data_IF_269479835864
#
_entry.id   IF_269479835864
#
_cell.length_a   1.000
_cell.length_b   1.000
_cell.length_c   1.000
_cell.angle_alpha   90.00
_cell.angle_beta   90.00
_cell.angle_gamma   90.00
#
_symmetry.space_group_name_H-M   'P 1'
#
loop_
_entity.id
_entity.type
_entity.pdbx_description
1 polymer ?
#
# COMPACT_ATOMS: atom_id res chain seq x y z
N UNK A 1 -5.23 25.54 -26.54
CA UNK A 1 -4.85 24.27 -26.50
C UNK A 1 -6.11 23.84 -25.81
N UNK A 2 -5.73 22.62 -26.74
CA UNK A 2 -6.88 21.86 -26.03
C UNK A 2 -6.98 20.95 -25.06
N UNK A 3 -8.12 21.13 -24.34
CA UNK A 3 -8.42 20.91 -22.63
C UNK A 3 -8.08 19.17 -22.98
N UNK A 4 -6.82 18.31 -22.46
CA UNK A 4 -7.01 17.23 -22.41
C UNK A 4 -8.50 16.48 -21.53
N UNK A 5 -9.62 15.57 -22.35
CA UNK A 5 -10.29 15.21 -21.34
C UNK A 5 -9.59 14.45 -20.20
N UNK A 6 -10.68 14.36 -19.50
CA UNK A 6 -10.03 13.24 -18.17
C UNK A 6 -10.85 12.16 -18.32
N UNK A 7 -9.79 10.79 -18.26
CA UNK A 7 -10.61 9.57 -18.25
C UNK A 7 -11.47 9.47 -17.20
N UNK A 8 -12.80 8.76 -18.22
CA UNK A 8 -13.88 8.21 -17.87
C UNK A 8 -13.69 7.14 -16.86
N UNK A 9 -13.91 6.60 -15.54
CA UNK A 9 -13.58 5.08 -15.04
C UNK A 9 -14.76 5.05 -15.13
N UNK A 10 -14.90 3.60 -16.02
CA UNK A 10 -15.74 2.61 -16.56
C UNK A 10 -15.50 1.29 -15.42
N UNK A 11 -16.69 1.14 -14.64
CA UNK A 11 -16.64 -0.52 -14.04
C UNK A 11 -16.14 -1.30 -14.75
N UNK A 12 -15.37 -2.16 -13.69
CA UNK A 12 -14.59 -3.03 -14.38
C UNK A 12 -13.49 -3.23 -15.29
N UNK A 13 -13.50 -2.06 -15.55
CA UNK A 13 -12.41 -1.84 -16.03
C UNK A 13 -11.01 -1.77 -15.83
N UNK A 14 -9.58 -1.99 -15.88
CA UNK A 14 -8.12 -1.84 -15.47
C UNK A 14 -7.67 -0.44 -16.21
N UNK A 15 -7.21 0.29 -15.25
CA UNK A 15 -6.36 1.09 -15.10
C UNK A 15 -4.66 0.99 -14.60
N UNK A 16 -3.73 1.92 -15.19
CA UNK A 16 -2.50 2.39 -14.23
C UNK A 16 -3.03 3.69 -13.76
N UNK A 17 -2.68 4.32 -12.85
CA UNK A 17 -2.30 5.17 -12.35
C UNK A 17 -0.85 5.59 -12.06
N UNK A 18 -0.50 6.75 -12.62
CA UNK A 18 0.73 7.44 -13.45
C UNK A 18 1.20 8.48 -12.82
N UNK A 19 2.38 8.45 -12.42
CA UNK A 19 3.15 9.77 -11.81
C UNK A 19 3.49 10.99 -13.24
N UNK A 20 3.83 12.31 -13.54
CA UNK A 20 4.46 13.07 -14.30
C UNK A 20 5.42 11.86 -14.88
N UNK A 21 6.30 11.54 -14.60
CA UNK A 21 7.05 10.62 -15.41
C UNK A 21 6.85 8.84 -16.20
N UNK A 22 5.47 8.94 -16.27
CA UNK A 22 5.33 7.96 -16.88
C UNK A 22 5.25 6.65 -15.85
N UNK A 23 5.50 6.76 -14.17
CA UNK A 23 6.20 5.44 -13.65
C UNK A 23 4.72 5.68 -13.12
N UNK A 24 4.42 4.13 -12.65
CA UNK A 24 2.70 3.64 -11.60
C UNK A 24 2.95 3.26 -10.54
N UNK A 25 1.65 3.71 -10.02
CA UNK A 25 1.67 2.78 -8.81
C UNK A 25 1.06 1.34 -8.71
N UNK A 26 1.70 0.41 -8.13
CA UNK A 26 2.02 -0.94 -7.94
C UNK A 26 2.25 -1.17 -6.27
N UNK A 27 1.79 -2.30 -6.19
CA UNK A 27 1.73 -3.07 -5.07
C UNK A 27 3.10 -3.93 -4.86
N UNK A 28 3.92 -3.41 -4.42
CA UNK A 28 5.24 -3.68 -4.21
C UNK A 28 5.42 -5.48 -3.56
N UNK A 29 6.66 -5.77 -4.50
CA UNK A 29 7.38 -7.05 -4.03
C UNK A 29 6.05 -8.37 -4.33
N UNK A 30 5.40 -8.02 -5.29
CA UNK A 30 4.04 -8.68 -5.56
C UNK A 30 3.68 -9.63 -4.76
N UNK A 31 3.77 -9.11 -3.58
CA UNK A 31 3.47 -9.33 -2.12
C UNK A 31 2.22 -9.49 -1.72
N UNK A 32 1.25 -10.16 -1.73
CA UNK A 32 -0.30 -10.69 -1.42
C UNK A 32 -0.70 -10.67 -0.16
N UNK A 33 -0.07 -10.01 0.72
CA UNK A 33 -0.42 -10.06 2.33
C UNK A 33 -1.21 -8.74 2.11
N UNK A 34 -2.13 -8.61 3.27
CA UNK A 34 -2.29 -7.37 4.01
C UNK A 34 -1.26 -6.52 4.45
N UNK A 35 -1.82 -5.32 4.19
CA UNK A 35 -0.39 -4.04 4.37
C UNK A 35 0.76 -4.13 3.82
N UNK A 36 0.93 -4.65 2.47
CA UNK A 36 2.03 -4.53 1.73
C UNK A 36 1.65 -3.52 1.07
N UNK A 37 3.16 -2.49 1.19
CA UNK A 37 3.10 -1.20 0.60
C UNK A 37 2.05 -0.81 -0.76
N UNK A 38 1.73 0.23 -1.44
CA UNK A 38 2.14 1.03 -2.46
C UNK A 38 3.02 1.73 -2.84
N UNK A 39 3.54 1.65 -3.82
CA UNK A 39 5.14 2.17 -4.27
C UNK A 39 4.59 2.77 -5.83
N UNK A 40 5.96 3.59 -5.93
CA UNK A 40 6.18 4.06 -7.49
C UNK A 40 7.03 2.81 -8.06
N UNK A 41 6.55 2.32 -9.56
CA UNK A 41 7.67 2.01 -9.82
C UNK A 41 7.58 2.19 -11.62
N UNK A 42 8.68 1.72 -12.42
CA UNK A 42 8.53 1.61 -13.68
C UNK A 42 7.62 0.58 -14.63
N UNK A 43 6.56 1.19 -15.41
CA UNK A 43 5.90 0.22 -15.65
C UNK A 43 6.28 -0.74 -16.83
N UNK A 44 5.88 -2.12 -16.30
CA UNK A 44 6.21 -3.43 -16.56
C UNK A 44 5.31 -4.28 -17.35
N UNK A 45 3.82 -3.68 -17.65
CA UNK A 45 2.19 -4.24 -17.56
C UNK A 45 2.05 -5.37 -17.02
N UNK A 46 2.39 -5.33 -15.97
CA UNK A 46 2.61 -6.45 -14.54
C UNK A 46 1.12 -6.23 -14.09
N UNK A 47 0.54 -7.39 -13.51
CA UNK A 47 -1.01 -7.20 -13.04
C UNK A 47 -1.06 -6.45 -11.63
N UNK A 48 0.11 -6.54 -11.19
CA UNK A 48 0.08 -5.83 -9.95
C UNK A 48 0.06 -4.63 -9.93
N UNK A 49 0.65 -3.87 -11.22
CA UNK A 49 0.57 -2.55 -11.74
C UNK A 49 -0.85 -2.01 -12.17
N UNK A 50 -1.82 -2.73 -11.87
CA UNK A 50 -3.24 -2.47 -12.43
C UNK A 50 -3.75 -2.49 -11.70
N UNK A 51 -5.17 -1.37 -11.99
CA UNK A 51 -6.18 -1.54 -10.84
C UNK A 51 -7.38 -1.31 -11.64
N UNK A 52 -8.45 -1.60 -10.54
CA UNK A 52 -10.07 -1.68 -11.15
C UNK A 52 -11.04 -0.66 -9.72
N UNK A 53 -11.21 0.11 -10.12
CA UNK A 53 -12.63 0.78 -9.81
C UNK A 53 -13.53 0.68 -9.43
N UNK A 54 -14.14 -0.22 -8.08
CA UNK A 54 -15.49 -0.74 -7.71
C UNK A 54 -16.22 0.25 -7.28
N UNK A 55 -16.97 1.22 -8.13
CA UNK A 55 -18.05 1.63 -7.07
C UNK A 55 -18.39 1.97 -5.77
N UNK A 56 -18.51 2.24 -4.71
CA UNK A 56 -18.89 2.14 -3.27
C UNK A 56 -19.88 3.14 -2.36
N UNK A 57 -19.67 3.84 -3.41
CA UNK A 57 -21.03 5.27 -3.03
C UNK A 57 -20.76 6.22 -4.08
N UNK A 58 -22.16 7.00 -4.66
CA UNK A 58 -21.84 8.55 -5.46
C UNK A 58 -20.39 9.12 -5.54
N UNK A 59 -20.11 8.43 -6.61
CA UNK A 59 -18.51 9.24 -7.32
C UNK A 59 -17.20 8.49 -6.12
N UNK A 60 -17.52 7.72 -5.31
CA UNK A 60 -16.70 7.13 -4.22
C UNK A 60 -15.98 5.73 -5.05
N UNK A 61 -15.11 5.53 -5.25
CA UNK A 61 -14.32 3.92 -5.62
C UNK A 61 -13.35 3.18 -4.72
N UNK A 62 -13.68 1.55 -4.55
CA UNK A 62 -12.19 1.39 -3.94
C UNK A 62 -11.29 1.01 -5.00
N UNK A 63 -10.18 1.29 -5.14
CA UNK A 63 -9.36 1.08 -5.81
C UNK A 63 -8.63 -0.43 -5.86
N UNK A 64 -8.92 -1.55 -6.59
CA UNK A 64 -8.78 -3.01 -6.42
C UNK A 64 -7.89 -3.21 -7.20
N UNK A 65 -6.48 -4.02 -6.39
CA UNK A 65 -5.36 -4.17 -7.48
C UNK A 65 -5.77 -5.66 -7.92
N UNK A 66 -5.32 -5.51 -9.11
CA UNK A 66 -6.11 -7.09 -9.78
C UNK A 66 -5.41 -8.07 -10.14
N UNK A 67 -3.95 -7.92 -9.15
CA UNK A 67 -3.29 -9.38 -9.45
C UNK A 67 -3.89 -9.64 -7.84
N UNK A 68 -4.04 -8.90 -6.16
CA UNK A 68 -4.22 -9.06 -5.47
C UNK A 68 -5.67 -9.59 -5.10
N UNK A 69 -6.24 -8.88 -5.93
CA UNK A 69 -8.03 -8.48 -5.36
C UNK A 69 -8.28 -7.57 -4.14
N UNK A 70 -7.02 -6.88 -3.46
CA UNK A 70 -7.26 -6.42 -2.46
C UNK A 70 -7.01 -4.89 -2.37
N UNK A 71 -7.75 -4.13 -1.92
CA UNK A 71 -7.83 -2.36 -2.10
C UNK A 71 -7.02 -1.32 -1.36
N UNK A 72 -6.81 -0.24 -2.20
CA UNK A 72 -5.94 0.29 -1.73
C UNK A 72 -6.53 0.86 0.10
N UNK A 73 -6.08 1.17 0.84
CA UNK A 73 -6.66 1.19 2.26
C UNK A 73 -5.22 1.99 3.13
N UNK A 74 -5.54 2.89 4.32
CA UNK A 74 -4.86 3.76 5.17
C UNK A 74 -4.41 2.84 5.97
N UNK A 75 -3.40 2.79 5.96
CA UNK A 75 -2.30 2.23 7.12
C UNK A 75 -2.72 2.43 8.54
N UNK A 76 -3.05 1.99 9.67
CA UNK A 76 -3.84 1.50 10.61
C UNK A 76 -5.01 2.62 10.75
N UNK A 77 -5.85 3.38 9.49
CA UNK A 77 -6.61 4.34 9.31
C UNK A 77 -6.36 5.47 9.45
N UNK A 78 -5.19 5.76 9.99
CA UNK A 78 -4.59 6.93 9.86
C UNK A 78 -4.96 8.34 8.76
N UNK A 79 -5.13 9.37 9.48
CA UNK A 79 -5.84 10.86 8.92
C UNK A 79 -4.72 12.15 8.61
N UNK A 80 -3.73 11.68 9.36
CA UNK A 80 -2.68 12.42 9.24
C UNK A 80 -1.46 12.67 7.61
N UNK A 81 -1.23 13.88 7.84
CA UNK A 81 0.00 13.94 6.48
C UNK A 81 0.80 12.64 6.80
N UNK A 82 1.21 11.42 5.76
CA UNK A 82 2.14 10.99 6.02
C UNK A 82 2.25 9.80 5.98
N UNK A 83 0.64 9.74 6.28
CA UNK A 83 0.33 8.09 6.36
C UNK A 83 0.10 7.37 4.98
N UNK A 84 0.58 6.36 5.31
CA UNK A 84 1.26 5.11 4.28
C UNK A 84 -0.10 4.58 3.36
N UNK A 85 -0.35 4.48 1.97
CA UNK A 85 -1.02 3.69 1.82
C UNK A 85 -0.62 2.67 1.22
N UNK A 86 -1.32 1.39 1.92
CA UNK A 86 -0.96 0.09 1.50
C UNK A 86 -2.15 -1.04 1.05
N UNK A 87 -2.04 -2.26 0.47
CA UNK A 87 -3.52 -2.80 0.29
C UNK A 87 -3.80 -3.51 1.51
N UNK A 88 -5.42 -3.90 1.49
CA UNK A 88 -6.24 -4.38 2.81
C UNK A 88 -6.75 -5.31 1.56
N UNK A 89 -7.76 -6.12 2.40
CA UNK A 89 -8.92 -7.08 2.32
C UNK A 89 -9.95 -5.74 2.20
N UNK A 90 -11.08 -6.19 1.28
CA UNK A 90 -12.41 -5.47 1.57
C UNK A 90 -12.60 -5.08 2.69
N UNK A 91 -13.21 -3.63 2.98
CA UNK A 91 -14.11 -4.02 4.14
C UNK A 91 -15.15 -2.63 3.97
N UNK A 92 -15.99 -2.17 5.12
CA UNK A 92 -16.90 -1.48 4.84
C UNK A 92 -16.73 0.03 4.74
N UNK A 93 -15.20 -0.10 5.62
CA UNK A 93 -14.51 1.51 6.06
C UNK A 93 -14.30 2.62 4.74
N UNK A 94 -14.34 3.65 5.78
CA UNK A 94 -14.31 4.86 4.84
C UNK A 94 -12.73 5.38 4.08
N UNK A 95 -11.15 4.49 5.10
CA UNK A 95 -10.65 4.59 5.03
C UNK A 95 -9.92 3.70 3.19
N UNK A 96 -10.93 2.90 2.48
CA UNK A 96 -10.79 2.11 1.48
C UNK A 96 -11.80 3.03 0.33
N UNK A 97 -11.88 4.45 0.90
CA UNK A 97 -12.92 5.16 -0.12
C UNK A 97 -12.23 6.34 -0.85
N UNK A 98 -11.83 6.58 -1.99
CA UNK A 98 -11.23 7.66 -2.78
C UNK A 98 -12.54 8.01 -3.95
N UNK A 99 -12.30 9.12 -3.76
CA UNK A 99 -12.99 10.34 -4.66
C UNK A 99 -11.55 10.81 -5.99
N UNK A 100 -12.11 10.58 -7.14
CA UNK A 100 -10.94 10.71 -8.45
C UNK A 100 -11.33 12.45 -8.80
N UNK A 101 -10.89 13.22 -8.19
CA UNK A 101 -11.03 14.82 -8.66
C UNK A 101 -10.33 15.24 -9.42
N UNK A 102 -11.09 15.58 -10.63
CA UNK A 102 -10.50 16.21 -11.90
C UNK A 102 -9.15 17.24 -11.53
N UNK A 103 -8.24 17.51 -12.51
CA UNK A 103 -6.93 18.51 -12.43
C UNK A 103 -6.82 18.82 -13.78
N UNK A 104 -6.20 20.16 -13.71
CA UNK A 104 -5.54 20.68 -15.18
C UNK A 104 -4.76 19.03 -16.16
N UNK A 105 -4.61 19.42 -17.08
CA UNK A 105 -4.60 18.76 -18.38
C UNK A 105 -4.59 16.97 -18.51
N UNK A 106 -5.91 16.78 -17.91
CA UNK A 106 -6.20 15.60 -18.27
C UNK A 106 -5.74 14.64 -16.84
N UNK A 107 -5.09 15.15 -15.79
CA UNK A 107 -4.65 14.54 -14.88
C UNK A 107 -5.91 14.33 -13.38
N UNK A 108 -5.86 13.78 -12.06
CA UNK A 108 -6.83 13.94 -11.54
C UNK A 108 -6.22 13.58 -10.01
N UNK A 109 -6.14 14.08 -9.03
CA UNK A 109 -6.16 13.71 -7.87
C UNK A 109 -6.28 12.66 -7.13
N UNK A 110 -6.79 11.89 -6.61
CA UNK A 110 -7.40 10.65 -6.09
C UNK A 110 -7.20 11.30 -4.18
N UNK A 111 -8.44 11.58 -3.61
CA UNK A 111 -8.48 11.71 -2.65
C UNK A 111 -9.25 10.54 -1.51
N UNK A 112 -8.96 10.59 -0.32
CA UNK A 112 -9.11 9.55 0.69
C UNK A 112 -10.52 10.01 1.35
N UNK A 113 -11.89 9.58 1.27
CA UNK A 113 -12.78 9.80 2.13
C UNK A 113 -12.89 10.14 3.16
N UNK A 114 -12.09 9.31 4.30
CA UNK A 114 -12.10 9.57 5.71
C UNK A 114 -11.03 10.60 5.95
N UNK A 115 -10.18 10.85 5.43
CA UNK A 115 -8.68 11.70 6.02
C UNK A 115 -8.92 12.84 4.89
N UNK A 116 -9.96 13.27 3.93
CA UNK A 116 -10.01 14.24 3.08
C UNK A 116 -8.55 15.28 2.84
N UNK A 117 -7.38 13.61 2.63
CA UNK A 117 -6.08 14.42 2.32
C UNK A 117 -6.59 12.97 0.31
N UNK A 118 -5.02 13.71 0.11
CA UNK A 118 -4.96 13.12 -1.68
C UNK A 118 -3.40 12.26 -1.43
N UNK A 119 -3.76 11.09 -2.39
CA UNK A 119 -2.08 10.38 -2.74
C UNK A 119 -0.99 11.09 -3.00
N UNK A 120 -0.09 11.05 -2.61
CA UNK A 120 1.31 11.83 -2.32
C UNK A 120 2.35 10.65 -2.01
N UNK A 121 3.40 11.71 -2.92
CA UNK A 121 4.93 10.22 -2.76
C UNK A 121 5.38 11.27 -2.09
N UNK A 122 5.97 10.37 -0.85
CA UNK A 122 7.16 10.82 0.17
C UNK A 122 8.48 11.46 -0.05
N UNK A 123 8.56 12.65 0.44
CA UNK A 123 9.39 13.72 -0.24
C UNK A 123 9.22 14.19 -1.34
N UNK A 124 8.51 14.40 -2.64
CA UNK A 124 7.98 14.40 -3.62
C UNK A 124 9.06 14.15 -4.94
N UNK A 125 9.41 12.27 -3.90
CA UNK A 125 10.39 11.63 -5.16
C UNK A 125 9.32 11.15 -5.96
N UNK A 126 9.92 10.31 -7.13
CA UNK A 126 9.14 9.98 -8.32
C UNK A 126 10.29 8.75 -8.68
N UNK A 127 11.19 8.39 -7.65
CA UNK A 127 11.87 7.22 -8.31
C UNK A 127 11.43 5.74 -7.72
N UNK A 128 11.78 4.50 -8.63
CA UNK A 128 11.64 3.63 -8.13
C UNK A 128 11.56 3.16 -6.77
N UNK A 129 10.32 2.62 -5.94
CA UNK A 129 10.31 2.32 -5.05
C UNK A 129 9.84 3.21 -4.03
N UNK A 130 9.59 4.79 -4.58
CA UNK A 130 8.99 5.74 -3.75
C UNK A 130 7.53 5.15 -3.19
N UNK A 131 7.39 5.37 -2.00
CA UNK A 131 6.40 5.36 -1.01
C UNK A 131 5.18 6.11 -1.47
N UNK A 132 3.85 5.60 -1.43
CA UNK A 132 2.78 6.27 -1.41
C UNK A 132 2.77 6.31 -0.24
N UNK A 133 1.59 7.80 0.14
CA UNK A 133 1.28 8.28 0.73
C UNK A 133 0.06 9.15 0.94
N UNK A 134 -0.72 9.57 2.37
CA UNK A 134 -1.42 10.49 2.08
C UNK A 134 -0.94 11.67 2.50
N UNK A 135 -0.90 13.13 1.90
CA UNK A 135 -1.26 14.29 2.34
C UNK A 135 -2.14 15.17 2.12
N UNK A 136 -2.12 16.69 2.67
CA UNK A 136 -2.62 17.74 2.11
C UNK A 136 -2.41 18.15 0.76
N UNK A 137 -3.75 18.79 0.14
CA UNK A 137 -3.37 19.15 -1.16
C UNK A 137 -3.09 20.30 -1.47
N UNK A 138 -2.08 20.36 -1.58
CA UNK A 138 -0.55 21.37 -1.82
C UNK A 138 -0.63 21.68 -3.27
N UNK A 139 -1.44 21.09 -4.50
CA UNK A 139 -1.30 21.63 -5.69
C UNK A 139 0.43 20.79 -6.16
N UNK A 140 1.05 20.03 -5.55
CA UNK A 140 2.03 19.82 -6.08
C UNK A 140 1.85 18.79 -7.11
N UNK A 141 2.79 18.44 -8.44
CA UNK A 141 3.09 17.75 -9.57
C UNK A 141 2.84 15.83 -8.84
N UNK A 142 3.37 16.02 -7.53
CA UNK A 142 3.90 14.54 -6.79
C UNK A 142 2.30 14.08 -6.26
N UNK A 143 0.96 15.16 -6.57
CA UNK A 143 -0.25 14.52 -6.14
C UNK A 143 -1.21 14.81 -7.37
N UNK A 144 -0.41 14.67 -8.60
CA UNK A 144 -1.20 14.52 -9.69
C UNK A 144 -1.09 13.44 -10.67
N UNK A 145 -2.21 12.60 -10.68
CA UNK A 145 -2.03 11.08 -11.16
C UNK A 145 -2.51 11.26 -12.79
N UNK A 146 -2.10 10.32 -13.90
CA UNK A 146 -2.71 10.01 -15.10
C UNK A 146 -3.14 9.34 -14.91
N UNK A 147 -4.38 8.71 -15.01
CA UNK A 147 -5.31 7.27 -14.77
C UNK A 147 -5.36 6.77 -16.05
N UNK A 148 -5.09 5.46 -16.47
CA UNK A 148 -5.41 5.43 -18.23
C UNK A 148 -5.35 4.20 -18.47
N UNK A 149 -6.53 3.84 -18.99
CA UNK A 149 -7.12 2.16 -19.52
C UNK A 149 -5.95 1.60 -19.73
N UNK A 150 -5.39 0.05 -19.50
CA UNK A 150 -4.83 -0.93 -20.22
C UNK A 150 -5.32 -1.41 -20.94
N UNK A 151 -4.63 -1.27 -22.51
CA UNK A 151 -5.12 -1.97 -23.07
C UNK A 151 -5.06 -3.73 -23.51
N UNK A 152 -6.37 -4.18 -23.66
CA UNK A 152 -7.05 -5.75 -23.69
C UNK A 152 -5.92 -6.33 -23.93
N UNK A 153 -5.09 -6.38 -24.84
CA UNK A 153 -4.02 -7.38 -25.13
C UNK A 153 -3.24 -7.45 -23.96
N UNK A 154 -3.29 -6.22 -23.18
CA UNK A 154 -1.93 -6.70 -21.83
C UNK A 154 -2.91 -7.34 -20.27
N UNK A 155 -4.25 -7.33 -20.72
CA UNK A 155 -5.34 -8.06 -20.22
C UNK A 155 -5.27 -9.63 -20.17
N UNK A 156 -4.79 -9.79 -21.17
CA UNK A 156 -4.68 -11.58 -21.42
C UNK A 156 -3.06 -12.28 -21.00
N UNK A 157 -2.29 -11.48 -20.36
CA UNK A 157 -1.23 -11.79 -19.56
C UNK A 157 -1.66 -12.76 -18.56
N UNK A 158 -1.28 -13.95 -18.85
CA UNK A 158 -1.33 -14.88 -17.41
C UNK A 158 -1.14 -14.04 -16.02
N UNK A 159 -2.14 -14.57 -15.24
CA UNK A 159 -1.70 -13.86 -13.90
C UNK A 159 -0.40 -14.82 -13.41
N UNK A 160 0.51 -14.33 -12.79
CA UNK A 160 1.09 -15.25 -12.06
C UNK A 160 0.62 -15.73 -10.84
N UNK A 161 0.89 -16.70 -10.66
CA UNK A 161 0.50 -17.83 -9.40
C UNK A 161 1.53 -17.01 -8.13
N UNK A 162 0.73 -16.64 -6.97
CA UNK A 162 1.32 -16.72 -5.30
C UNK A 162 1.94 -17.70 -5.42
N UNK A 163 3.38 -17.25 -4.96
CA UNK A 163 4.71 -18.37 -4.40
C UNK A 163 3.84 -18.75 -3.12
N UNK A 164 4.09 -19.47 -2.82
CA UNK A 164 3.83 -20.02 -1.04
C UNK A 164 4.69 -19.69 -0.23
N UNK A 165 4.88 -18.43 0.39
CA UNK A 165 5.73 -17.98 1.40
C UNK A 165 6.80 -19.16 2.08
N UNK A 166 7.92 -19.12 1.01
CA UNK A 166 8.89 -19.94 2.43
C UNK A 166 8.94 -19.69 3.77
N UNK A 167 8.01 -20.54 4.07
CA UNK A 167 8.60 -20.48 6.18
C UNK A 167 10.00 -19.87 6.50
N UNK A 168 10.00 -19.22 7.29
CA UNK A 168 11.18 -18.71 7.60
C UNK A 168 11.55 -20.26 8.60
N UNK A 169 13.01 -20.67 9.08
CA UNK A 169 13.09 -21.86 9.57
C UNK A 169 13.01 -21.84 11.05
N UNK A 170 11.65 -22.40 11.60
CA UNK A 170 11.34 -22.00 13.06
C UNK A 170 13.32 -22.12 13.67
N UNK A 171 13.43 -21.01 14.24
CA UNK A 171 14.70 -20.85 15.28
C UNK A 171 14.40 -22.24 16.42
N UNK A 172 15.46 -23.07 16.34
CA UNK A 172 15.50 -24.02 17.27
C UNK A 172 16.00 -23.44 18.36
N UNK A 173 15.39 -22.86 19.27
CA UNK A 173 15.96 -22.49 21.06
C UNK A 173 16.39 -23.83 21.64
N UNK A 174 17.84 -24.05 21.37
CA UNK A 174 18.33 -25.15 22.58
C UNK A 174 18.40 -24.68 23.79
N UNK A 175 17.82 -25.35 24.28
CA UNK A 175 17.79 -25.05 26.12
C UNK A 175 18.91 -26.13 26.32
N UNK A 176 20.21 -25.23 26.64
CA UNK A 176 21.13 -25.71 27.76
C UNK A 176 20.54 -25.81 28.77
N UNK A 177 20.51 -27.21 29.38
CA UNK A 177 20.33 -27.49 30.96
C UNK A 177 21.78 -27.97 31.52
N UNK A 178 21.41 -26.29 32.00
CA UNK A 178 22.65 -25.93 33.54
C UNK A 178 22.69 -27.22 34.68
N UNK A 179 23.49 -28.02 34.82
CA UNK A 179 23.04 -28.90 36.22
C UNK A 179 23.43 -28.43 37.48
N UNK A 180 22.45 -28.85 38.10
CA UNK A 180 22.19 -28.27 39.84
C UNK A 180 23.49 -29.19 40.00
N UNK A 181 24.49 -28.34 40.83
CA UNK A 181 25.29 -28.20 41.91
C UNK A 181 24.73 -28.16 43.50
N UNK A 182 24.67 -29.34 44.22
CA UNK A 182 24.71 -29.26 45.75
C UNK A 182 25.65 -29.15 46.33
N UNK A 183 25.43 -27.93 47.06
CA UNK A 183 26.82 -28.25 48.54
C UNK A 183 25.77 -27.52 49.61
N UNK A 184 25.95 -28.40 50.48
CA UNK A 184 25.55 -28.45 51.75
C UNK A 184 26.54 -27.73 52.75
N UNK A 185 25.67 -26.80 53.58
CA UNK A 185 26.22 -26.91 54.86
C UNK A 185 26.92 -25.55 55.52
N UNK A 186 26.84 -25.00 56.79
CA UNK A 186 27.85 -23.97 57.08
C UNK A 186 26.81 -22.96 58.22
N UNK A 187 27.01 -23.46 59.70
CA UNK A 187 26.37 -22.99 60.54
C UNK A 187 26.50 -21.73 61.30
N UNK A 188 26.14 -20.70 61.94
CA UNK A 188 26.89 -19.86 62.53
C UNK A 188 26.84 -18.27 62.25
N UNK A 189 25.80 -17.70 63.21
CA UNK A 189 26.20 -16.80 64.41
C UNK A 189 25.75 -15.59 64.24
N UNK A 190 24.64 -15.45 64.79
CA UNK A 190 24.29 -14.04 65.84
C UNK A 190 25.48 -12.81 65.70
N UNK A 191 24.68 -11.89 66.10
CA UNK A 191 24.42 -10.61 66.91
C UNK A 191 24.25 -9.17 66.40
N UNK A 192 23.49 -8.63 66.71
CA UNK A 192 22.81 -7.56 67.87
C UNK A 192 23.68 -5.93 67.47
N UNK A 193 22.56 -5.26 66.97
CA UNK A 193 22.94 -3.81 67.96
C UNK A 193 23.98 -2.41 67.13
N UNK A 194 23.67 -1.91 66.90
CA UNK A 194 22.83 -0.45 67.20
C UNK A 194 22.17 0.30 65.81
#
# INVERSE_FOLDING_TARGET
MKKSAQTVIREGACYTIAAANGRVLEVADFNTENGASIRLWSYEGQPWQQWIFEEAAEGQYRIKNRFTGKVMDLAMSGVVNGTWVHQWEKTTGKGQRWEIVPADGGKAKIRNVLADKVIDLVGMRVDNGTQAQIWQDVFGENQLWSIQPVPDKLLQKDMPKPEPKKTAPKSTRTQTSTGRAKKTGGKGGRRAAK
#
